data_IF_638503720970
#
_entry.id   IF_638503720970
#
_cell.length_a   1.000
_cell.length_b   1.000
_cell.length_c   1.000
_cell.angle_alpha   90.00
_cell.angle_beta   90.00
_cell.angle_gamma   90.00
#
_symmetry.space_group_name_H-M   'P 1'
#
loop_
_entity.id
_entity.type
_entity.pdbx_description
1 polymer ?
#
# COMPACT_ATOMS: atom_id res chain seq x y z
N UNK A 1 12.85 -2.20 23.91
CA UNK A 1 13.48 -1.92 24.25
C UNK A 1 14.44 -0.47 23.84
N UNK A 2 14.10 -0.39 21.97
CA UNK A 2 15.24 0.61 21.34
C UNK A 2 14.53 1.38 20.75
N UNK A 3 13.18 1.60 21.21
CA UNK A 3 12.51 3.04 20.29
C UNK A 3 12.83 3.99 20.75
N UNK A 4 13.28 4.42 21.69
CA UNK A 4 13.59 5.82 22.21
C UNK A 4 14.88 6.01 21.90
N UNK A 5 16.03 5.24 21.39
CA UNK A 5 17.28 5.69 21.07
C UNK A 5 17.28 5.42 19.64
N UNK A 6 18.11 6.56 18.65
CA UNK A 6 18.63 6.99 17.51
C UNK A 6 19.47 4.88 17.03
N UNK A 7 19.36 4.58 15.51
CA UNK A 7 20.04 3.81 14.94
C UNK A 7 21.85 3.92 15.10
N UNK A 8 22.26 4.76 15.00
CA UNK A 8 23.73 5.43 15.09
C UNK A 8 24.07 5.14 16.62
N UNK A 9 23.25 5.27 17.80
CA UNK A 9 23.18 4.95 19.01
C UNK A 9 23.51 3.42 19.21
N UNK A 10 22.40 2.65 18.77
CA UNK A 10 22.07 0.86 19.05
C UNK A 10 23.55 0.67 18.27
N UNK A 11 24.06 1.08 17.42
CA UNK A 11 24.91 0.68 17.07
C UNK A 11 26.44 0.89 17.97
N UNK A 12 26.40 1.51 18.44
CA UNK A 12 27.43 2.16 19.51
C UNK A 12 27.28 1.21 20.42
N UNK A 13 26.00 0.73 21.33
CA UNK A 13 25.81 0.11 22.04
C UNK A 13 26.40 -1.30 21.70
N UNK A 14 25.70 -1.81 20.67
CA UNK A 14 26.24 -3.09 20.31
C UNK A 14 27.75 -3.19 20.10
N UNK A 15 28.27 -2.10 19.14
CA UNK A 15 29.82 -2.39 19.37
C UNK A 15 30.44 -2.18 20.97
N UNK A 16 30.02 -1.71 22.04
CA UNK A 16 30.43 -1.82 23.24
C UNK A 16 30.12 -2.94 23.67
N UNK A 17 29.55 -4.14 23.71
CA UNK A 17 29.32 -5.03 23.95
C UNK A 17 29.27 -6.38 23.15
N UNK A 18 30.37 -6.04 21.64
CA UNK A 18 31.11 -6.71 21.37
C UNK A 18 30.28 -7.68 20.06
N UNK A 19 29.03 -6.84 20.00
CA UNK A 19 28.20 -7.62 18.45
C UNK A 19 28.92 -7.51 17.63
N UNK A 20 29.69 -8.86 17.12
CA UNK A 20 29.62 -8.82 15.56
C UNK A 20 29.09 -8.13 14.52
N UNK A 21 27.21 -7.69 14.92
CA UNK A 21 26.70 -7.32 13.88
C UNK A 21 26.57 -5.83 13.55
N UNK A 22 27.27 -5.16 15.32
CA UNK A 22 27.24 -3.92 15.55
C UNK A 22 27.42 -2.91 13.93
N UNK A 23 28.19 -3.25 13.08
CA UNK A 23 28.35 -2.52 11.67
C UNK A 23 27.75 -3.07 10.42
N UNK A 24 27.18 -3.82 10.82
CA UNK A 24 26.47 -4.56 9.55
C UNK A 24 25.47 -3.52 8.87
N UNK A 25 25.61 -3.91 7.35
CA UNK A 25 24.61 -2.91 7.05
C UNK A 25 23.03 -3.22 7.05
N UNK A 26 22.08 -2.34 6.87
CA UNK A 26 20.80 -3.20 7.31
C UNK A 26 20.25 -3.37 5.85
N UNK A 27 19.90 -4.38 5.72
CA UNK A 27 18.94 -5.02 4.51
C UNK A 27 18.06 -3.81 4.19
N UNK A 28 18.50 -3.57 2.96
CA UNK A 28 18.11 -2.35 2.03
C UNK A 28 16.79 -3.42 0.80
N UNK A 29 17.17 -4.30 0.36
CA UNK A 29 16.49 -5.38 -0.40
C UNK A 29 15.57 -6.73 -0.03
N UNK A 30 14.91 -7.19 -0.68
CA UNK A 30 14.35 -8.80 -0.26
C UNK A 30 15.61 -9.81 -0.92
N UNK A 31 15.73 -10.30 -0.22
CA UNK A 31 17.25 -11.36 -0.49
C UNK A 31 17.15 -12.16 -1.26
N UNK A 32 15.67 -12.67 -1.32
CA UNK A 32 15.37 -14.01 -2.43
C UNK A 32 15.08 -13.08 -4.25
N UNK A 33 15.28 -12.36 -4.13
CA UNK A 33 15.13 -11.48 -5.37
C UNK A 33 16.46 -11.03 -6.12
N UNK A 34 18.11 -11.05 -4.92
CA UNK A 34 18.70 -10.63 -5.95
C UNK A 34 19.37 -9.47 -6.24
N UNK A 35 20.50 -9.33 -6.93
CA UNK A 35 20.70 -8.22 -7.87
C UNK A 35 19.99 -7.98 -8.54
N UNK A 36 19.44 -8.70 -9.55
CA UNK A 36 18.60 -8.62 -10.77
C UNK A 36 17.03 -8.10 -9.72
N UNK A 37 16.62 -7.19 -11.37
CA UNK A 37 15.16 -6.42 -10.94
C UNK A 37 14.35 -7.55 -10.53
N UNK A 38 13.47 -7.19 -9.72
CA UNK A 38 11.86 -7.02 -9.35
C UNK A 38 11.02 -7.93 -10.64
N UNK A 39 11.14 -7.30 -11.65
CA UNK A 39 10.73 -7.39 -12.78
C UNK A 39 10.95 -9.16 -13.35
N UNK A 40 12.27 -9.23 -13.43
CA UNK A 40 11.98 -10.60 -14.20
C UNK A 40 12.05 -11.99 -13.30
N UNK A 41 12.29 -11.20 -11.86
CA UNK A 41 11.92 -12.29 -10.90
C UNK A 41 10.24 -12.48 -10.60
N UNK A 42 9.48 -11.62 -10.81
CA UNK A 42 7.97 -11.75 -11.05
C UNK A 42 7.48 -12.81 -12.47
N UNK A 43 8.38 -12.33 -13.27
CA UNK A 43 7.77 -12.62 -15.04
C UNK A 43 8.10 -13.63 -14.37
N UNK A 44 8.96 -14.75 -14.23
CA UNK A 44 9.22 -16.24 -14.08
C UNK A 44 8.30 -17.48 -13.65
N UNK A 45 7.29 -16.35 -12.35
CA UNK A 45 6.54 -17.12 -11.70
C UNK A 45 5.34 -16.83 -11.52
N UNK A 46 4.97 -16.05 -12.15
CA UNK A 46 3.75 -15.39 -12.82
C UNK A 46 3.37 -15.31 -13.75
N UNK A 47 2.12 -15.48 -14.38
CA UNK A 47 1.84 -15.16 -16.10
C UNK A 47 0.94 -13.86 -16.45
N UNK A 48 1.68 -12.67 -15.75
CA UNK A 48 1.67 -11.27 -15.86
C UNK A 48 1.54 -10.85 -16.91
N UNK A 49 2.66 -11.03 -17.76
CA UNK A 49 3.48 -10.56 -18.74
C UNK A 49 3.00 -10.56 -20.12
N UNK A 50 1.56 -10.98 -20.05
CA UNK A 50 0.41 -10.89 -21.27
C UNK A 50 0.41 -9.37 -21.39
N UNK A 51 0.25 -8.94 -22.76
CA UNK A 51 -0.14 -7.20 -23.02
C UNK A 51 -1.49 -7.00 -22.78
N UNK A 52 -1.58 -5.97 -22.42
CA UNK A 52 -2.97 -5.07 -22.24
C UNK A 52 -3.27 -3.64 -22.43
N UNK A 53 -4.22 -2.96 -22.12
CA UNK A 53 -4.47 -2.03 -22.85
C UNK A 53 -4.34 -0.53 -21.34
N UNK A 54 -4.20 0.45 -21.61
CA UNK A 54 -4.20 1.45 -20.97
C UNK A 54 -5.12 2.80 -20.92
N UNK A 55 -6.30 2.91 -20.62
CA UNK A 55 -7.46 3.82 -20.27
C UNK A 55 -7.39 4.89 -19.52
N UNK A 56 -8.25 5.79 -20.05
CA UNK A 56 -8.60 6.92 -18.98
C UNK A 56 -9.77 6.64 -18.40
N UNK A 57 -10.12 7.72 -17.09
CA UNK A 57 -11.53 7.36 -16.81
C UNK A 57 -12.98 7.42 -17.31
N UNK A 58 -12.38 8.21 -18.56
CA UNK A 58 -13.62 7.85 -19.27
C UNK A 58 -14.00 7.07 -20.29
N UNK A 59 -12.80 6.24 -19.95
CA UNK A 59 -12.71 4.51 -20.83
C UNK A 59 -12.33 4.60 -22.23
N UNK A 60 -11.65 5.70 -22.76
CA UNK A 60 -10.65 5.94 -23.77
C UNK A 60 -9.39 5.35 -23.81
N UNK A 61 -9.30 4.47 -24.98
CA UNK A 61 -7.82 4.10 -24.81
C UNK A 61 -6.82 4.77 -25.07
N UNK A 62 -5.76 4.96 -24.19
CA UNK A 62 -4.23 5.78 -24.30
C UNK A 62 -3.41 5.49 -24.28
N UNK A 63 -3.01 3.99 -24.69
CA UNK A 63 -1.93 3.13 -24.23
C UNK A 63 -2.10 2.28 -24.17
N UNK A 64 -0.72 1.04 -24.63
CA UNK A 64 -0.35 -0.51 -24.56
C UNK A 64 0.71 -0.63 -23.52
N UNK A 65 0.42 -1.29 -23.06
CA UNK A 65 2.11 -1.91 -21.93
C UNK A 65 1.80 -3.69 -22.24
N UNK A 66 3.23 -4.12 -21.70
CA UNK A 66 3.82 -5.44 -21.72
C UNK A 66 3.29 -6.34 -20.27
N UNK A 67 2.58 -6.04 -19.47
CA UNK A 67 2.20 -7.00 -18.25
C UNK A 67 1.73 -5.61 -17.16
N UNK A 68 0.31 -6.40 -16.57
CA UNK A 68 0.12 -5.28 -15.00
C UNK A 68 1.02 -5.48 -14.34
N UNK A 69 1.62 -6.09 -14.46
CA UNK A 69 3.19 -6.20 -12.95
C UNK A 69 3.61 -5.24 -12.97
N UNK A 70 4.00 -4.48 -14.25
CA UNK A 70 4.57 -3.24 -14.67
C UNK A 70 4.05 -1.87 -13.54
N UNK A 71 2.69 -2.14 -13.40
CA UNK A 71 1.60 -0.80 -12.61
C UNK A 71 1.73 -1.21 -10.77
N UNK A 72 1.03 -0.05 -10.47
CA UNK A 72 0.64 -0.11 -8.68
C UNK A 72 0.21 0.99 -8.81
N UNK A 73 -1.15 0.74 -8.38
CA UNK A 73 -2.82 2.10 -7.47
C UNK A 73 -1.62 3.16 -7.51
N UNK A 74 -1.80 4.03 -7.66
CA UNK A 74 -1.34 5.39 -7.10
C UNK A 74 -0.01 5.75 -7.95
N UNK A 75 0.96 5.07 -9.25
CA UNK A 75 1.77 5.02 -9.87
C UNK A 75 1.81 5.80 -10.28
N UNK A 76 2.94 6.92 -10.65
CA UNK A 76 2.80 8.07 -11.74
C UNK A 76 3.88 8.00 -12.67
N UNK A 77 4.96 7.57 -12.77
CA UNK A 77 6.11 7.01 -13.60
C UNK A 77 5.62 6.02 -14.46
N UNK A 78 6.35 6.30 -15.77
CA UNK A 78 5.98 5.22 -16.86
C UNK A 78 4.95 5.58 -17.54
N UNK A 79 3.83 6.21 -17.64
CA UNK A 79 3.02 6.34 -18.17
C UNK A 79 2.68 6.99 -19.21
N UNK A 80 1.38 6.58 -20.17
CA UNK A 80 1.89 7.65 -21.49
C UNK A 80 1.57 9.28 -21.11
N UNK A 81 1.94 9.76 -21.88
CA UNK A 81 2.22 11.38 -21.36
C UNK A 81 1.28 11.99 -22.25
N UNK A 82 1.39 13.32 -22.55
CA UNK A 82 0.95 14.53 -23.25
C UNK A 82 -0.45 15.53 -22.71
N UNK A 83 -0.94 14.67 -21.58
CA UNK A 83 -2.21 15.16 -20.52
C UNK A 83 -2.12 16.55 -20.38
N UNK A 84 -0.85 16.85 -20.14
CA UNK A 84 -0.14 18.49 -19.28
C UNK A 84 -0.79 18.43 -18.10
N UNK A 85 -1.79 17.65 -17.68
CA UNK A 85 -1.41 17.44 -15.85
C UNK A 85 -0.96 15.61 -15.60
N UNK A 86 -0.43 15.78 -14.15
CA UNK A 86 -0.15 14.25 -14.16
C UNK A 86 -1.28 13.51 -14.04
N UNK A 87 -0.78 12.37 -14.77
CA UNK A 87 -1.41 11.17 -14.53
C UNK A 87 -0.71 9.78 -13.22
N UNK A 88 -2.13 9.25 -12.88
CA UNK A 88 -1.66 8.01 -11.82
C UNK A 88 -2.55 6.87 -12.57
N UNK A 89 -1.82 5.85 -11.79
CA UNK A 89 -3.07 4.67 -11.90
C UNK A 89 -3.78 4.17 -11.18
N UNK A 90 -4.84 4.48 -11.45
CA UNK A 90 -6.34 4.48 -10.68
C UNK A 90 -6.77 3.18 -10.20
N UNK A 91 -6.76 2.09 -11.72
CA UNK A 91 -7.34 0.70 -11.45
C UNK A 91 -6.25 0.06 -12.34
N UNK A 92 -6.41 -1.29 -11.91
CA UNK A 92 -5.54 -2.31 -12.40
C UNK A 92 -6.89 -3.56 -12.86
N UNK A 93 -7.07 -4.12 -13.71
CA UNK A 93 -8.13 -5.09 -13.89
C UNK A 93 -7.43 -6.17 -14.19
N UNK A 94 -7.21 -7.33 -13.40
CA UNK A 94 -6.64 -8.16 -13.47
C UNK A 94 -7.02 -9.31 -14.48
N UNK A 95 -8.29 -9.56 -14.65
CA UNK A 95 -9.23 -10.28 -15.28
C UNK A 95 -9.07 -9.96 -16.71
N UNK A 96 -8.96 -9.05 -17.61
CA UNK A 96 -8.66 -8.27 -19.01
C UNK A 96 -7.44 -8.03 -18.99
N UNK A 97 -6.98 -7.82 -17.76
CA UNK A 97 -5.76 -7.05 -17.99
C UNK A 97 -5.07 -5.99 -18.63
N UNK A 98 -5.94 -5.27 -18.17
CA UNK A 98 -6.50 -3.36 -18.62
C UNK A 98 -5.61 -2.21 -17.46
N UNK A 99 -5.35 -1.56 -17.58
CA UNK A 99 -4.95 -0.31 -16.31
C UNK A 99 -5.40 0.87 -16.69
N UNK A 100 -6.29 1.09 -15.77
CA UNK A 100 -6.80 2.66 -15.94
C UNK A 100 -5.79 3.88 -15.32
N UNK A 101 -5.83 5.09 -16.20
CA UNK A 101 -5.46 5.95 -15.75
C UNK A 101 -6.18 7.14 -14.85
N UNK A 102 -6.12 8.09 -14.31
CA UNK A 102 -6.66 9.42 -14.04
C UNK A 102 -6.13 10.65 -13.45
N UNK A 103 -6.56 11.25 -12.60
CA UNK A 103 -5.87 12.39 -12.37
C UNK A 103 -5.57 12.28 -10.61
N UNK A 104 -5.12 13.06 -9.63
CA UNK A 104 -4.85 12.49 -8.41
C UNK A 104 -6.42 12.83 -7.76
N UNK A 105 -7.74 13.29 -8.08
CA UNK A 105 -8.68 13.29 -7.28
C UNK A 105 -9.34 11.97 -7.48
N UNK A 106 -9.14 11.49 -8.52
CA UNK A 106 -9.35 9.83 -8.76
C UNK A 106 -9.12 9.10 -7.86
N UNK A 107 -8.32 8.87 -7.00
CA UNK A 107 -7.21 8.46 -6.08
C UNK A 107 -7.60 8.28 -4.74
N UNK A 108 -8.85 9.58 -4.48
CA UNK A 108 -9.19 9.47 -3.02
C UNK A 108 -9.86 8.59 -2.60
N UNK A 109 -9.94 8.22 -1.59
CA UNK A 109 -10.69 7.09 -0.58
C UNK A 109 -11.35 7.58 0.61
N UNK A 110 -12.42 7.31 0.76
CA UNK A 110 -13.10 7.88 1.59
C UNK A 110 -13.32 6.40 2.64
N UNK A 111 -13.80 5.16 1.86
CA UNK A 111 -13.68 4.28 3.05
C UNK A 111 -13.42 2.98 2.09
N UNK A 112 -12.58 1.98 2.96
CA UNK A 112 -12.56 0.74 2.71
C UNK A 112 -12.33 -0.35 3.43
N UNK A 113 -12.24 -1.37 3.05
CA UNK A 113 -12.38 -2.90 3.66
C UNK A 113 -11.16 -3.09 4.11
N UNK A 114 -10.55 -3.85 5.58
CA UNK A 114 -9.62 -4.61 5.78
C UNK A 114 -10.20 -5.88 6.05
N UNK A 115 -9.27 -6.90 5.71
CA UNK A 115 -9.80 -8.29 5.51
C UNK A 115 -8.12 -8.97 6.79
N UNK A 116 -8.60 -10.03 6.78
CA UNK A 116 -7.61 -10.85 7.55
C UNK A 116 -7.01 -10.26 8.50
N UNK A 117 -7.80 -9.52 9.47
CA UNK A 117 -7.99 -8.66 10.53
C UNK A 117 -7.13 -9.79 11.77
N UNK A 118 -6.05 -9.08 11.74
CA UNK A 118 -5.29 -9.67 13.59
C UNK A 118 -5.36 -8.32 14.39
N UNK A 119 -6.07 -8.95 15.65
CA UNK A 119 -6.04 -7.59 16.76
C UNK A 119 -4.99 -8.12 17.71
N UNK A 120 -4.76 -6.82 18.34
CA UNK A 120 -3.88 -7.45 19.53
C UNK A 120 -4.63 -7.02 20.84
N UNK A 121 -5.70 -6.31 20.79
CA UNK A 121 -6.68 -5.99 22.01
C UNK A 121 -7.96 -5.76 21.52
N UNK A 122 -9.23 -5.46 22.16
CA UNK A 122 -10.18 -5.68 21.79
C UNK A 122 -10.42 -3.86 21.29
N UNK A 123 -11.58 -3.92 20.83
CA UNK A 123 -11.42 -2.68 19.57
C UNK A 123 -11.99 -1.53 20.46
N UNK A 124 -11.16 -0.84 20.88
CA UNK A 124 -11.59 -0.05 21.64
C UNK A 124 -11.68 1.52 20.07
N UNK A 125 -13.42 1.80 19.88
CA UNK A 125 -13.63 2.79 19.05
C UNK A 125 -13.32 4.04 18.78
N UNK A 126 -13.21 4.66 19.77
CA UNK A 126 -13.04 6.25 19.67
C UNK A 126 -11.37 6.82 19.45
N UNK A 127 -11.61 7.69 18.72
CA UNK A 127 -10.11 8.24 18.36
C UNK A 127 -9.13 7.16 17.71
N UNK A 128 -9.68 6.72 16.72
CA UNK A 128 -9.02 5.94 16.25
C UNK A 128 -8.24 6.49 15.19
N UNK A 129 -7.03 5.85 14.33
CA UNK A 129 -6.46 6.62 13.33
C UNK A 129 -5.81 4.99 12.66
N UNK A 130 -5.44 5.22 11.11
CA UNK A 130 -5.11 4.05 10.43
C UNK A 130 -3.69 4.61 9.81
N UNK A 131 -3.08 4.23 9.54
CA UNK A 131 -1.60 3.58 8.29
C UNK A 131 -2.05 2.99 7.45
N UNK A 132 -1.87 3.35 6.24
CA UNK A 132 -2.07 2.78 4.76
C UNK A 132 -1.02 2.24 4.22
N UNK A 133 0.32 2.75 4.82
CA UNK A 133 2.00 2.38 4.35
C UNK A 133 2.76 2.22 5.36
N UNK A 134 3.83 2.32 5.44
CA UNK A 134 4.92 2.52 6.26
C UNK A 134 5.43 4.36 5.84
N UNK A 135 5.59 5.04 7.01
CA UNK A 135 5.78 6.24 7.35
C UNK A 135 4.97 7.19 6.68
N UNK A 136 3.51 6.38 6.67
CA UNK A 136 2.29 7.46 6.01
C UNK A 136 1.93 7.95 6.90
N UNK A 137 0.90 9.60 6.86
CA UNK A 137 0.32 10.09 8.07
C UNK A 137 -0.36 9.73 8.45
N UNK A 138 -1.02 9.48 10.27
CA UNK A 138 -1.91 9.26 10.43
C UNK A 138 -3.30 9.57 10.31
N UNK A 139 -4.19 9.15 9.51
CA UNK A 139 -5.51 9.50 9.12
C UNK A 139 -6.64 8.95 10.18
N UNK A 140 -7.48 10.03 10.49
CA UNK A 140 -8.12 9.67 11.45
C UNK A 140 -9.26 9.25 10.93
N UNK A 141 -9.96 8.35 11.71
CA UNK A 141 -11.02 6.79 10.79
C UNK A 141 -11.92 6.37 11.99
N UNK A 142 -13.10 6.13 11.57
CA UNK A 142 -14.29 5.49 12.36
C UNK A 142 -13.87 4.09 11.86
N UNK A 143 -14.15 3.29 12.35
CA UNK A 143 -14.43 1.39 12.05
C UNK A 143 -15.34 0.55 12.26
N UNK A 144 -16.21 0.18 11.38
CA UNK A 144 -17.68 -0.86 11.57
C UNK A 144 -16.92 -2.24 11.86
N UNK A 145 -17.57 -3.03 12.34
CA UNK A 145 -16.83 -4.70 12.69
C UNK A 145 -17.78 -5.16 11.19
N UNK A 146 -17.74 -5.74 10.65
CA UNK A 146 -18.31 -6.42 9.56
C UNK A 146 -18.18 -7.87 9.76
N UNK A 147 -17.22 -8.90 10.32
CA UNK A 147 -16.66 -9.99 10.53
C UNK A 147 -16.03 -10.03 11.56
N UNK A 148 -15.52 -11.32 11.69
CA UNK A 148 -14.55 -11.64 12.78
C UNK A 148 -13.21 -10.82 12.28
N UNK A 149 -13.08 -11.10 10.48
CA UNK A 149 -11.43 -11.11 10.00
C UNK A 149 -11.98 -9.66 8.96
N UNK A 150 -13.26 -9.04 9.19
CA UNK A 150 -13.20 -7.98 7.94
C UNK A 150 -13.78 -7.01 9.11
N UNK A 151 -13.01 -5.44 8.81
CA UNK A 151 -13.93 -4.60 9.03
C UNK A 151 -13.72 -3.47 8.44
N UNK A 152 -14.83 -2.59 8.06
CA UNK A 152 -15.17 -1.18 7.18
C UNK A 152 -14.22 -0.07 7.76
N UNK A 153 -13.40 0.79 7.23
CA UNK A 153 -12.96 1.74 7.71
C UNK A 153 -13.65 2.90 7.09
N UNK A 154 -13.78 3.84 8.07
CA UNK A 154 -14.35 5.22 7.19
C UNK A 154 -13.14 6.52 7.82
N UNK A 155 -12.69 7.10 6.73
CA UNK A 155 -11.55 8.28 6.97
C UNK A 155 -12.69 9.29 7.31
N UNK A 156 -12.04 10.60 8.06
CA UNK A 156 -12.52 11.48 8.62
C UNK A 156 -12.76 12.49 6.95
N UNK A 157 -11.68 12.09 6.44
CA UNK A 157 -10.99 12.95 5.39
C UNK A 157 -10.25 11.86 3.76
N UNK A 158 -10.81 11.86 2.62
CA UNK A 158 -10.49 11.35 1.81
C UNK A 158 -9.07 11.64 1.85
N UNK A 159 -8.45 10.35 1.41
CA UNK A 159 -7.52 10.04 2.15
C UNK A 159 -6.33 9.45 0.15
N UNK A 160 -5.24 9.86 0.14
CA UNK A 160 -4.79 9.68 -1.57
C UNK A 160 -4.30 8.64 -1.25
N UNK A 161 -3.94 7.27 -2.50
CA UNK A 161 -2.87 6.40 -2.38
C UNK A 161 -3.46 4.76 -0.56
N UNK A 162 -4.62 4.84 -0.98
CA UNK A 162 -4.98 3.69 -0.11
C UNK A 162 -4.91 2.35 -1.29
N UNK A 163 -4.13 1.54 -1.50
CA UNK A 163 -3.86 1.04 -2.05
C UNK A 163 -3.90 -0.78 -1.65
N UNK A 164 -5.39 -1.36 -3.25
CA UNK A 164 -6.14 -3.18 -2.45
C UNK A 164 -4.16 -3.61 -2.23
N UNK A 165 -4.00 -4.94 -1.52
CA UNK A 165 -2.51 -5.36 -1.22
C UNK A 165 -2.00 -4.69 0.08
N UNK A 166 -1.99 -3.87 -0.01
CA UNK A 166 -1.16 -3.00 1.25
C UNK A 166 -1.64 -3.38 2.34
N UNK A 167 -0.75 -3.31 3.81
CA UNK A 167 -1.63 -3.37 5.13
C UNK A 167 -1.87 -1.86 5.59
N UNK A 168 -3.29 -2.32 6.06
CA UNK A 168 -3.99 -0.77 7.14
C UNK A 168 -3.47 -1.54 8.39
N UNK A 169 -2.62 -0.57 9.42
CA UNK A 169 -2.87 -1.11 10.81
C UNK A 169 -3.52 0.39 11.65
N UNK A 170 -4.14 -0.10 12.31
CA UNK A 170 -5.16 0.66 13.44
C UNK A 170 -4.54 1.07 14.67
N UNK A 171 -4.54 2.28 15.27
CA UNK A 171 -4.32 2.94 16.20
C UNK A 171 -5.00 3.40 16.87
N UNK A 172 -4.94 3.44 18.40
CA UNK A 172 -5.20 4.46 18.95
C UNK A 172 -4.47 5.04 20.01
N UNK A 173 -3.95 6.17 19.74
CA UNK A 173 -2.84 6.77 20.38
C UNK A 173 -1.62 6.37 19.46
N UNK A 174 -0.50 6.11 20.59
CA UNK A 174 0.86 5.35 20.01
C UNK A 174 0.59 3.72 19.93
N UNK A 175 -0.83 3.03 20.74
CA UNK A 175 -0.90 1.69 20.80
C UNK A 175 -1.46 1.15 19.15
N UNK A 176 -0.85 0.31 18.92
CA UNK A 176 -1.52 -1.03 17.85
C UNK A 176 -2.36 -1.29 17.82
N UNK A 177 -3.86 -1.37 17.63
CA UNK A 177 -5.04 -1.78 18.02
C UNK A 177 -5.38 -3.13 17.07
N UNK A 178 -5.03 -3.04 16.10
CA UNK A 178 -5.39 -4.06 15.25
C UNK A 178 -4.78 -3.88 13.39
N UNK A 179 -4.30 -4.89 12.22
CA UNK A 179 -4.28 -4.67 11.11
C UNK A 179 -4.61 -5.90 10.34
N UNK A 180 -4.33 -5.68 9.23
CA UNK A 180 -4.84 -6.73 7.82
C UNK A 180 -4.81 -5.93 6.80
N UNK A 181 -4.73 -7.09 5.49
CA UNK A 181 -4.60 -6.56 4.39
C UNK A 181 -5.74 -5.94 4.06
N UNK A 182 -5.66 -4.54 3.10
CA UNK A 182 -6.67 -3.72 2.47
C UNK A 182 -6.83 -4.44 1.07
N UNK A 183 -8.86 -4.80 1.60
CA UNK A 183 -9.32 -5.34 0.24
C UNK A 183 -9.34 -5.01 -0.85
N UNK A 184 -9.39 -5.89 -2.20
CA UNK A 184 -9.44 -5.16 -3.43
C UNK A 184 -11.09 -4.95 -3.71
N UNK A 185 -12.00 -5.68 -2.87
CA UNK A 185 -13.30 -5.22 -2.87
C UNK A 185 -13.67 -3.79 -2.81
N UNK A 186 -13.96 -3.08 -3.93
CA UNK A 186 -14.29 -1.07 -3.76
C UNK A 186 -15.58 -1.26 -3.00
N UNK A 187 -15.68 -0.49 -2.44
CA UNK A 187 -16.58 0.19 -1.64
C UNK A 187 -16.83 0.77 -2.94
N UNK A 188 -18.26 0.93 -3.83
CA UNK A 188 -18.50 1.94 -4.40
C UNK A 188 -19.03 3.05 -3.54
N UNK A 189 -18.60 3.85 -3.98
CA UNK A 189 -18.63 5.46 -3.02
C UNK A 189 -20.34 5.50 -2.75
N UNK A 190 -20.15 5.43 -1.15
CA UNK A 190 -22.06 5.56 -0.83
C UNK A 190 -21.74 6.76 -0.61
N UNK A 191 -22.66 7.26 -1.33
CA UNK A 191 -23.46 8.39 -1.22
C UNK A 191 -23.72 8.96 -0.10
#
# INVERSE_FOLDING_TARGET
PLGEISKPEVRQIAARIGLRTAFKKDSQDICFVGKKDYRSFVEKRIDLTSPGEIFDTKGNKVGDHNGIHEFTVGQRKGLPGGYGTPRYVTKINVQNKNVTIGEKNDLLVSSFIIEELSCINDLEYKNLTIQTRYNSEDLPCEIKKLSDTEVLVQLKEPAFSVAPGQFGVIYNGTKVVCGGRISSKVLENVE
#
